data_IF_918036140379
#
_entry.id   IF_918036140379
#
_cell.length_a   1.000
_cell.length_b   1.000
_cell.length_c   1.000
_cell.angle_alpha   90.00
_cell.angle_beta   90.00
_cell.angle_gamma   90.00
#
_symmetry.space_group_name_H-M   'P 1'
#
loop_
_entity.id
_entity.type
_entity.pdbx_description
1 polymer ?
#
# COMPACT_ATOMS: atom_id res chain seq x y z
N UNK A 1 28.56 -15.37 -0.25
CA UNK A 1 27.49 -15.36 -0.64
C UNK A 1 27.19 -13.78 -0.60
N UNK A 2 26.06 -13.24 -1.60
CA UNK A 2 25.96 -11.84 -1.41
C UNK A 2 24.93 -11.65 -0.51
N UNK A 3 25.12 -10.16 0.52
CA UNK A 3 24.77 -10.14 1.08
C UNK A 3 23.65 -9.28 1.14
N UNK A 4 22.08 -8.94 1.39
CA UNK A 4 21.69 -7.85 1.50
C UNK A 4 22.40 -6.60 1.71
N UNK A 5 21.87 -5.37 1.02
CA UNK A 5 22.38 -4.36 0.72
C UNK A 5 21.82 -3.44 2.20
N UNK A 6 20.38 -3.60 2.64
CA UNK A 6 19.87 -3.22 3.76
C UNK A 6 20.39 -3.72 5.00
N UNK A 7 20.20 -5.05 4.81
CA UNK A 7 20.07 -5.74 6.13
C UNK A 7 21.12 -6.69 6.66
N UNK A 8 22.56 -6.37 5.50
CA UNK A 8 23.46 -7.64 5.55
C UNK A 8 23.59 -8.98 5.52
N UNK A 9 22.19 -9.37 5.67
CA UNK A 9 21.49 -10.90 5.62
C UNK A 9 21.69 -11.86 4.52
N UNK A 10 22.14 -12.69 4.69
CA UNK A 10 22.69 -13.73 3.47
C UNK A 10 21.29 -13.71 2.58
N UNK A 11 21.78 -13.40 0.70
CA UNK A 11 20.65 -13.38 -0.04
C UNK A 11 20.44 -14.77 -0.93
N UNK A 12 19.47 -15.41 -0.43
CA UNK A 12 18.83 -16.81 -1.16
C UNK A 12 18.76 -16.83 -2.64
N UNK A 13 17.39 -17.40 -3.18
CA UNK A 13 17.25 -17.57 -4.54
C UNK A 13 16.48 -16.54 -4.66
N UNK A 14 15.75 -15.84 -3.90
CA UNK A 14 14.72 -14.66 -4.10
C UNK A 14 15.51 -13.44 -3.78
N UNK A 15 16.37 -12.38 -4.85
CA UNK A 15 16.59 -11.32 -4.88
C UNK A 15 16.39 -10.51 -5.69
N UNK A 16 16.38 -9.14 -5.16
CA UNK A 16 15.96 -7.71 -6.07
C UNK A 16 17.07 -7.12 -6.55
N UNK A 17 16.91 -6.49 -7.89
CA UNK A 17 18.07 -5.69 -7.93
C UNK A 17 17.48 -3.80 -7.61
N UNK A 18 19.04 -3.19 -7.82
CA UNK A 18 18.79 -1.90 -7.03
C UNK A 18 19.95 -1.21 -7.48
N UNK A 19 19.94 0.00 -7.64
CA UNK A 19 21.28 0.70 -8.23
C UNK A 19 22.79 0.37 -7.93
N UNK A 20 22.70 0.09 -6.52
CA UNK A 20 23.59 -0.27 -5.96
C UNK A 20 24.13 -1.89 -5.64
N UNK A 21 23.39 -2.43 -5.88
CA UNK A 21 23.01 -3.90 -5.70
C UNK A 21 21.73 -4.59 -5.14
N UNK A 22 21.58 -5.70 -4.20
CA UNK A 22 20.84 -6.61 -4.21
C UNK A 22 20.07 -6.42 -2.65
N UNK A 23 18.26 -6.51 -2.81
CA UNK A 23 18.18 -6.75 -1.82
C UNK A 23 17.21 -7.97 -1.44
N UNK A 24 17.22 -8.49 -0.23
CA UNK A 24 16.35 -9.84 0.28
C UNK A 24 15.09 -9.08 -0.29
N UNK A 25 14.02 -10.59 0.26
CA UNK A 25 12.59 -10.06 -0.27
C UNK A 25 11.89 -9.18 0.73
N UNK A 26 12.45 -9.30 2.17
CA UNK A 26 11.65 -8.59 3.42
C UNK A 26 12.17 -7.30 3.36
N UNK A 27 13.27 -6.99 2.81
CA UNK A 27 13.43 -5.88 2.71
C UNK A 27 13.09 -4.84 1.44
N UNK A 28 13.08 -5.93 0.28
CA UNK A 28 12.30 -5.49 -0.67
C UNK A 28 11.01 -4.58 -0.78
N UNK A 29 10.22 -5.60 0.32
CA UNK A 29 9.15 -5.60 0.75
C UNK A 29 9.00 -3.64 1.64
N UNK A 30 10.08 -3.39 2.23
CA UNK A 30 9.64 -2.21 2.84
C UNK A 30 9.88 -1.04 1.93
N UNK A 31 11.16 -1.27 1.21
CA UNK A 31 11.42 -0.30 -0.15
C UNK A 31 10.91 -0.01 -0.98
N UNK A 32 10.04 -1.55 -1.72
CA UNK A 32 8.98 -1.23 -3.02
C UNK A 32 7.90 -0.87 -2.35
N UNK A 33 7.11 -0.36 -1.52
CA UNK A 33 6.18 -0.06 -0.70
C UNK A 33 5.31 -1.37 -1.04
N UNK A 34 5.14 -2.72 -0.48
CA UNK A 34 4.81 -3.44 -0.50
C UNK A 34 5.20 -4.24 -2.20
N UNK A 35 5.88 -4.10 -2.26
CA UNK A 35 6.33 -4.96 -3.84
C UNK A 35 5.77 -3.99 -4.65
N UNK A 36 4.40 -2.89 -4.76
CA UNK A 36 4.20 -1.71 -5.75
C UNK A 36 5.01 -1.27 -6.96
N UNK A 37 6.34 -0.68 -6.14
CA UNK A 37 7.15 -0.07 -6.90
C UNK A 37 8.53 -0.73 -7.48
N UNK A 38 8.72 -0.89 -8.26
CA UNK A 38 10.65 -1.07 -9.11
C UNK A 38 11.48 -0.32 -8.50
N UNK A 39 12.37 -0.87 -7.40
CA UNK A 39 13.66 -0.36 -6.84
C UNK A 39 14.81 -0.06 -7.53
N UNK A 40 14.73 -0.77 -9.16
CA UNK A 40 15.80 -1.16 -9.54
C UNK A 40 17.02 0.02 -9.72
N UNK A 41 16.70 1.10 -10.38
CA UNK A 41 16.97 2.42 -10.47
C UNK A 41 17.48 3.31 -8.85
N UNK A 42 16.87 3.02 -8.37
CA UNK A 42 17.33 3.31 -6.55
C UNK A 42 18.44 3.29 -5.95
N UNK A 43 19.00 4.16 -5.17
CA UNK A 43 20.77 4.25 -4.55
C UNK A 43 19.98 3.88 -3.04
N UNK A 44 20.95 3.21 -2.09
CA UNK A 44 20.92 2.59 -1.04
C UNK A 44 20.04 3.37 -0.10
N UNK A 45 21.12 4.68 -0.67
CA UNK A 45 20.71 6.29 0.57
C UNK A 45 18.92 6.04 0.43
N UNK A 46 18.60 6.51 -0.91
CA UNK A 46 17.20 6.60 -1.30
C UNK A 46 16.27 5.55 -0.65
N UNK A 47 16.55 4.44 -0.74
CA UNK A 47 15.83 2.88 0.17
C UNK A 47 15.63 2.87 1.75
N UNK A 48 17.20 3.74 2.12
CA UNK A 48 17.25 4.09 3.84
C UNK A 48 16.34 5.00 4.31
N UNK A 49 16.06 6.52 3.02
CA UNK A 49 14.96 7.69 3.66
C UNK A 49 14.04 6.71 4.08
N UNK A 50 13.52 5.99 2.72
CA UNK A 50 12.22 5.17 2.55
C UNK A 50 11.84 4.43 3.91
N UNK A 51 13.15 3.61 4.38
CA UNK A 51 12.47 2.94 5.34
C UNK A 51 13.10 3.80 7.01
N UNK A 52 13.19 4.79 6.90
CA UNK A 52 13.55 5.67 8.32
C UNK A 52 12.54 6.86 8.07
N UNK A 53 11.07 7.01 7.33
CA UNK A 53 10.41 7.93 7.26
C UNK A 53 9.68 7.78 8.09
N UNK A 54 9.02 8.44 9.33
CA UNK A 54 8.67 8.21 10.56
C UNK A 54 7.22 7.57 10.41
N UNK A 55 6.70 6.63 10.95
CA UNK A 55 5.21 6.79 11.34
C UNK A 55 4.58 7.73 12.41
N UNK A 56 4.13 8.51 11.12
CA UNK A 56 3.73 9.97 12.77
C UNK A 56 2.88 9.35 13.20
N UNK A 57 3.16 9.42 14.66
CA UNK A 57 1.89 9.10 15.13
C UNK A 57 0.81 10.32 15.29
N UNK A 58 -0.71 9.78 15.33
CA UNK A 58 -1.36 10.63 15.14
C UNK A 58 -1.91 10.81 17.01
N UNK A 59 -2.48 12.36 16.84
CA UNK A 59 -2.66 12.91 18.44
C UNK A 59 -3.70 12.69 18.38
N UNK A 60 -4.32 12.39 20.15
CA UNK A 60 -4.75 11.84 21.30
C UNK A 60 -6.41 11.76 20.72
N UNK A 61 -6.92 11.11 20.15
CA UNK A 61 -7.97 10.57 20.73
C UNK A 61 -7.22 8.66 20.38
N UNK A 62 -7.43 7.91 21.52
CA UNK A 62 -7.17 6.61 21.66
C UNK A 62 -7.62 6.00 20.12
N UNK A 63 -6.77 6.00 19.15
CA UNK A 63 -7.31 4.91 17.94
C UNK A 63 -6.22 3.93 18.48
N UNK A 64 -6.41 2.80 18.86
CA UNK A 64 -6.01 1.30 19.13
C UNK A 64 -5.74 0.32 17.81
N UNK A 65 -4.66 0.32 16.97
CA UNK A 65 -4.86 -0.49 15.96
C UNK A 65 -5.30 -2.23 16.27
N UNK A 66 -5.71 -2.58 16.31
CA UNK A 66 -6.40 -4.33 16.70
C UNK A 66 -5.90 -4.96 15.78
N UNK A 67 -6.08 -4.46 14.56
CA UNK A 67 -5.77 -4.88 12.92
C UNK A 67 -5.45 -4.06 11.39
N UNK A 68 -4.22 -4.49 10.46
CA UNK A 68 -4.06 -3.46 9.54
C UNK A 68 -4.35 -4.40 8.23
N UNK A 69 -4.24 -3.57 6.93
CA UNK A 69 -3.79 -4.22 5.62
C UNK A 69 -2.68 -3.45 5.39
N UNK A 70 -1.47 -3.83 5.76
CA UNK A 70 -0.39 -3.21 5.57
C UNK A 70 -0.32 -2.01 6.47
N UNK A 71 0.18 -0.93 5.02
CA UNK A 71 0.17 0.70 5.46
C UNK A 71 -1.03 1.43 4.93
N UNK A 72 -2.56 0.89 4.35
CA UNK A 72 -3.45 1.42 3.79
C UNK A 72 -4.01 1.68 3.89
N UNK A 73 -4.69 0.94 5.39
CA UNK A 73 -5.86 1.23 6.11
C UNK A 73 -5.53 0.54 7.76
N UNK A 74 -6.04 1.54 8.72
CA UNK A 74 -6.24 0.54 9.83
C UNK A 74 -7.05 0.53 10.62
N UNK A 75 -7.53 -0.51 11.34
CA UNK A 75 -8.86 -0.80 12.03
C UNK A 75 -8.12 -0.62 13.59
N UNK A 76 -9.28 -0.52 14.40
CA UNK A 76 -9.49 -0.12 15.35
C UNK A 76 -11.20 -0.50 16.02
N UNK A 77 -11.23 -1.92 16.10
CA UNK A 77 -12.41 -2.86 16.25
C UNK A 77 -12.80 -2.67 17.50
N UNK A 78 -12.34 -2.05 18.50
CA UNK A 78 -12.38 -1.83 20.03
C UNK A 78 -13.28 -0.07 20.09
N UNK A 79 -12.77 0.32 19.25
CA UNK A 79 -13.35 2.18 19.20
C UNK A 79 -14.47 2.11 18.06
N UNK A 80 -14.58 1.07 17.29
CA UNK A 80 -15.10 1.22 16.03
C UNK A 80 -14.59 2.27 15.16
N UNK A 81 -13.28 2.38 15.05
CA UNK A 81 -12.86 3.38 13.84
C UNK A 81 -11.67 2.86 12.55
N UNK A 82 -11.84 3.47 11.83
CA UNK A 82 -10.79 3.48 10.79
C UNK A 82 -9.44 4.68 10.37
N UNK A 83 -8.67 4.06 10.49
CA UNK A 83 -7.22 5.07 10.08
C UNK A 83 -6.79 4.99 8.79
N UNK A 84 -6.95 6.17 8.21
CA UNK A 84 -6.31 6.12 6.74
C UNK A 84 -4.79 6.89 7.42
N UNK A 85 -3.57 6.24 7.16
CA UNK A 85 -2.09 6.48 7.15
C UNK A 85 -1.95 7.61 6.53
N UNK A 86 -2.52 7.76 5.40
CA UNK A 86 -2.22 8.61 4.59
C UNK A 86 -0.48 9.00 3.92
N UNK A 87 0.13 7.81 4.12
CA UNK A 87 1.24 7.86 3.95
C UNK A 87 1.74 8.43 3.13
N UNK A 88 2.85 9.40 2.82
CA UNK A 88 3.36 10.02 1.70
C UNK A 88 3.77 9.29 0.94
N UNK A 89 4.04 7.98 0.64
CA UNK A 89 4.94 6.98 -0.30
C UNK A 89 3.83 6.44 -1.39
N UNK A 90 2.45 6.58 -0.64
CA UNK A 90 1.58 6.15 -1.92
C UNK A 90 0.66 7.34 -2.30
N UNK A 91 0.31 8.64 -1.36
CA UNK A 91 -0.18 9.59 -1.58
C UNK A 91 0.91 10.23 -2.39
N UNK A 92 0.55 11.03 -3.45
CA UNK A 92 1.46 12.15 -4.11
C UNK A 92 1.74 13.26 -2.91
N UNK A 93 1.09 13.52 -2.19
CA UNK A 93 1.17 14.83 -1.11
C UNK A 93 1.33 14.13 0.04
N UNK A 94 2.10 15.13 1.22
CA UNK A 94 2.09 14.83 2.57
C UNK A 94 0.65 14.80 3.62
N UNK A 95 -0.14 13.87 3.15
CA UNK A 95 -1.19 13.90 4.38
C UNK A 95 -1.47 13.39 5.47
N UNK A 96 -1.93 14.28 6.51
CA UNK A 96 -2.13 13.38 7.94
C UNK A 96 -2.79 12.76 7.74
N UNK A 97 -2.91 11.63 8.75
CA UNK A 97 -3.55 10.56 9.19
C UNK A 97 -4.94 10.80 9.49
N UNK A 98 -5.89 10.22 9.06
CA UNK A 98 -7.23 10.33 8.74
C UNK A 98 -8.01 9.32 9.40
N UNK A 99 -8.96 9.86 10.63
CA UNK A 99 -9.17 8.78 11.49
C UNK A 99 -10.89 8.69 11.18
N UNK A 100 -11.74 7.91 10.70
CA UNK A 100 -12.95 7.97 10.77
C UNK A 100 -14.12 6.76 11.50
N UNK A 101 -15.26 6.91 11.92
CA UNK A 101 -16.28 6.55 12.69
C UNK A 101 -16.46 5.04 12.24
N UNK A 102 -16.87 3.52 12.37
CA UNK A 102 -17.48 3.05 11.13
C UNK A 102 -18.54 3.33 10.38
N UNK A 103 -19.94 3.94 11.45
CA UNK A 103 -20.90 4.66 11.08
C UNK A 103 -20.81 5.61 9.97
N UNK A 104 -19.89 5.99 9.49
CA UNK A 104 -19.83 7.09 8.49
C UNK A 104 -19.39 6.81 7.14
N UNK A 105 -19.14 5.51 7.01
CA UNK A 105 -18.65 4.58 6.16
C UNK A 105 -19.85 3.85 4.97
N UNK A 106 -20.10 4.29 4.18
CA UNK A 106 -21.37 4.42 2.93
C UNK A 106 -20.67 3.30 1.91
N UNK A 107 -19.66 2.86 1.67
CA UNK A 107 -19.37 2.33 0.84
C UNK A 107 -17.80 1.84 0.69
N UNK A 108 -17.47 1.25 -0.03
CA UNK A 108 -15.47 0.71 -0.58
C UNK A 108 -15.53 -0.26 -1.50
N UNK A 109 -15.03 0.43 -3.08
CA UNK A 109 -15.20 -0.20 -3.84
C UNK A 109 -14.17 -0.30 -4.33
N UNK A 110 -13.34 -1.06 -5.18
CA UNK A 110 -12.34 -1.58 -6.05
C UNK A 110 -12.36 -0.52 -7.41
N UNK A 111 -11.66 -0.15 -7.63
CA UNK A 111 -11.35 0.83 -8.86
C UNK A 111 -10.00 0.30 -10.01
N UNK A 112 -10.03 -0.13 -10.99
CA UNK A 112 -8.81 -0.50 -11.77
C UNK A 112 -9.01 0.08 -13.03
N UNK A 113 -8.21 0.89 -13.45
CA UNK A 113 -7.65 1.73 -14.48
C UNK A 113 -6.67 0.72 -15.56
N UNK A 114 -7.30 0.68 -16.64
CA UNK A 114 -6.09 -0.15 -17.84
C UNK A 114 -5.51 0.67 -19.10
N UNK A 115 -4.67 0.32 -19.27
CA UNK A 115 -4.19 0.66 -20.82
C UNK A 115 -3.23 -0.14 -21.13
N UNK A 116 -3.61 0.25 -22.39
CA UNK A 116 -2.46 -0.73 -23.66
C UNK A 116 -1.49 0.23 -23.90
N UNK A 117 -0.22 -0.37 -23.54
CA UNK A 117 0.81 0.40 -24.57
C UNK A 117 2.30 -0.53 -25.24
N UNK A 118 2.91 -0.02 -26.06
CA UNK A 118 4.15 -0.56 -26.72
C UNK A 118 5.44 -0.18 -25.81
N UNK A 119 5.73 -1.03 -24.84
CA UNK A 119 7.00 -1.22 -24.56
C UNK A 119 8.60 -1.85 -24.68
N UNK A 120 9.04 -1.32 -25.47
CA UNK A 120 10.37 -2.57 -25.66
C UNK A 120 10.04 -3.11 -27.21
N UNK A 121 9.03 -3.08 -28.28
CA UNK A 121 8.59 -3.69 -29.26
C UNK A 121 7.34 -4.79 -28.95
N UNK A 122 7.26 -4.86 -27.33
CA UNK A 122 6.01 -5.80 -26.75
C UNK A 122 4.72 -5.33 -26.57
N UNK A 123 3.57 -5.41 -26.88
CA UNK A 123 2.16 -4.70 -26.18
C UNK A 123 2.28 -5.35 -24.78
N UNK A 124 1.97 -4.19 -23.77
CA UNK A 124 1.69 -4.49 -22.39
C UNK A 124 0.43 -3.93 -22.02
N UNK A 125 -0.16 -5.04 -21.28
CA UNK A 125 -1.48 -4.51 -20.69
C UNK A 125 -0.62 -3.78 -18.89
N UNK A 126 -0.89 -2.27 -18.84
CA UNK A 126 -0.55 -1.66 -18.19
C UNK A 126 -2.06 -1.01 -16.99
N UNK A 127 -1.80 -1.10 -15.43
CA UNK A 127 -3.27 -0.23 -14.68
C UNK A 127 -2.58 -0.01 -13.53
N UNK A 128 -3.52 0.74 -12.80
CA UNK A 128 -3.35 1.36 -11.53
C UNK A 128 -4.63 0.59 -10.76
N UNK A 129 -4.27 0.94 -9.59
CA UNK A 129 -5.44 0.20 -8.72
C UNK A 129 -5.88 1.52 -7.39
N UNK A 130 -6.70 1.47 -7.01
CA UNK A 130 -7.10 2.16 -5.87
C UNK A 130 -8.57 1.99 -5.08
N UNK A 131 -8.83 1.58 -3.96
CA UNK A 131 -9.80 1.83 -3.27
C UNK A 131 -10.65 3.16 -2.94
N UNK A 132 -11.98 3.03 -3.34
CA UNK A 132 -12.83 4.48 -3.16
C UNK A 132 -13.10 3.87 -2.09
N UNK A 133 -12.98 4.87 -0.94
CA UNK A 133 -14.28 4.94 0.57
C UNK A 133 -15.17 6.17 0.22
N UNK A 134 -16.04 5.76 0.00
CA UNK A 134 -17.42 6.80 0.07
C UNK A 134 -18.21 6.72 1.56
N UNK A 135 -17.31 7.95 2.54
CA UNK A 135 -18.02 8.34 3.42
C UNK A 135 -19.15 9.72 3.06
N UNK A 136 -20.30 9.40 4.83
CA UNK A 136 -21.27 10.80 4.21
C UNK A 136 -21.51 11.44 3.94
N UNK A 137 -20.34 12.24 4.16
CA UNK A 137 -19.76 13.61 3.76
C UNK A 137 -18.78 13.96 2.40
N UNK A 138 -18.17 13.02 2.26
CA UNK A 138 -17.10 12.99 1.36
C UNK A 138 -16.52 11.51 0.72
N UNK A 139 -15.84 11.39 -0.14
CA UNK A 139 -15.13 10.07 -0.81
C UNK A 139 -13.46 10.22 -0.62
N UNK A 140 -13.02 9.37 0.12
CA UNK A 140 -10.89 8.97 -0.35
C UNK A 140 -10.86 7.77 -0.68
N UNK A 141 -9.62 8.25 -1.52
CA UNK A 141 -8.70 6.93 -2.47
C UNK A 141 -8.01 6.77 -1.61
N UNK A 142 -7.73 5.71 -1.35
CA UNK A 142 -6.82 4.64 -0.94
C UNK A 142 -6.25 3.98 -2.31
N UNK A 143 -4.65 4.83 -2.45
CA UNK A 143 -3.61 4.71 -4.14
C UNK A 143 -2.93 3.26 -3.25
N UNK A 144 -3.23 2.35 -4.21
CA UNK A 144 -2.08 1.01 -4.08
C UNK A 144 -1.27 0.88 -4.84
N UNK A 145 -1.71 1.21 -6.24
CA UNK A 145 -0.90 0.96 -7.51
C UNK A 145 -1.51 2.48 -7.98
N UNK A 146 -0.78 4.19 -7.99
CA UNK A 146 -0.84 5.32 -8.25
C UNK A 146 -0.07 5.42 -10.13
N UNK A 147 0.35 4.41 -10.35
CA UNK A 147 1.36 4.87 -11.33
C UNK A 147 1.23 3.82 -12.59
N UNK A 148 0.72 3.91 -13.50
CA UNK A 148 1.08 2.54 -14.17
C UNK A 148 1.79 1.65 -15.07
N UNK A 149 1.70 0.43 -13.79
CA UNK A 149 2.53 -0.86 -14.11
C UNK A 149 2.08 -2.05 -14.36
N UNK A 150 2.67 -3.10 -15.31
CA UNK A 150 1.97 -4.31 -15.88
C UNK A 150 1.58 -4.96 -14.76
N UNK A 151 0.31 -5.66 -15.53
CA UNK A 151 -0.58 -6.07 -14.85
C UNK A 151 -0.26 -7.90 -14.50
N UNK A 152 0.28 -8.04 -15.69
CA UNK A 152 1.38 -9.32 -15.43
C UNK A 152 2.01 -9.63 -14.00
N UNK A 153 2.69 -8.39 -13.86
CA UNK A 153 3.41 -8.40 -12.67
C UNK A 153 2.83 -8.82 -11.28
N UNK A 154 3.63 -9.80 -10.61
CA UNK A 154 3.76 -9.66 -9.15
C UNK A 154 3.32 -8.94 -8.06
N UNK A 155 3.44 -7.73 -8.11
CA UNK A 155 3.52 -6.67 -7.70
C UNK A 155 1.67 -6.42 -8.21
N UNK A 156 1.56 -6.58 -9.50
CA UNK A 156 0.20 -5.91 -9.96
C UNK A 156 -1.25 -6.65 -9.09
N UNK A 157 -0.46 -8.30 -9.49
CA UNK A 157 -1.50 -9.02 -8.82
C UNK A 157 -1.81 -9.30 -7.07
N UNK A 158 -0.46 -9.05 -6.27
CA UNK A 158 -0.93 -8.94 -4.78
C UNK A 158 -1.35 -7.71 -4.35
N UNK A 159 -0.87 -6.61 -5.32
CA UNK A 159 -2.06 -5.03 -4.97
C UNK A 159 -3.40 -5.32 -4.64
N UNK A 160 -3.54 -5.73 -6.29
CA UNK A 160 -5.29 -6.53 -6.22
C UNK A 160 -5.77 -7.43 -5.23
N UNK A 161 -5.13 -8.09 -5.12
CA UNK A 161 -5.00 -9.38 -3.94
C UNK A 161 -5.41 -7.96 -2.52
N UNK A 162 -4.69 -6.94 -1.88
CA UNK A 162 -5.07 -6.33 -0.86
C UNK A 162 -6.13 -5.37 -0.92
N UNK A 163 -6.22 -5.02 -2.28
CA UNK A 163 -7.19 -4.12 -2.80
C UNK A 163 -8.31 -4.93 -2.22
N UNK A 164 -8.90 -6.31 -2.86
CA UNK A 164 -10.00 -6.94 -2.64
C UNK A 164 -10.45 -7.10 -1.00
N UNK A 165 -9.29 -7.01 -0.62
CA UNK A 165 -8.89 -7.83 1.20
C UNK A 165 -9.62 -6.36 1.68
N UNK A 166 -8.99 -4.96 1.43
CA UNK A 166 -9.54 -3.66 2.03
C UNK A 166 -11.32 -3.72 1.54
N UNK A 167 -11.48 -4.09 0.47
CA UNK A 167 -13.32 -3.83 0.19
C UNK A 167 -13.98 -4.68 1.09
N UNK A 168 -13.34 -5.86 0.97
CA UNK A 168 -14.04 -6.75 1.78
C UNK A 168 -14.05 -6.50 3.09
N UNK A 169 -13.15 -6.34 3.95
CA UNK A 169 -13.17 -6.36 5.45
C UNK A 169 -13.94 -4.70 5.54
N UNK A 170 -14.18 -3.92 5.16
CA UNK A 170 -14.81 -2.42 5.35
C UNK A 170 -16.31 -2.98 4.64
N UNK A 171 -16.73 -3.30 3.87
CA UNK A 171 -17.95 -3.72 3.68
C UNK A 171 -18.18 -4.62 4.59
N UNK A 172 -17.90 -5.55 5.67
CA UNK A 172 -18.21 -6.64 6.35
C UNK A 172 -18.23 -5.71 7.47
N UNK A 173 -17.46 -4.37 7.91
CA UNK A 173 -18.06 -3.83 9.09
C UNK A 173 -19.38 -2.77 9.47
N UNK A 174 -20.07 -3.29 7.90
CA UNK A 174 -21.32 -2.91 7.73
C UNK A 174 -22.91 -3.60 8.51
N UNK A 175 -21.76 -4.82 7.82
CA UNK A 175 -23.42 -6.30 8.35
C UNK A 175 -23.29 -6.36 10.00
N UNK A 176 -21.85 -6.09 10.86
CA UNK A 176 -21.88 -5.93 12.03
C UNK A 176 -22.29 -4.39 12.91
N UNK A 177 -22.82 -3.92 12.35
CA UNK A 177 -23.49 -2.34 12.81
C UNK A 177 -24.93 -2.67 13.00
N UNK A 178 -25.43 -3.81 12.35
CA UNK A 178 -27.24 -3.94 12.65
C UNK A 178 -27.27 -4.33 13.52
N UNK A 179 -27.01 -4.67 14.86
CA UNK A 179 -27.88 -5.27 15.74
C UNK A 179 -28.22 -4.36 17.19
#
# INVERSE_FOLDING_TARGET
MKECLICSAPLKLIKFKCADGHVCKGCYEKVSLNFTQTIKNKTQAELLEIIAAPEEEAPAETFEITRKINQFIFFDDKHQKICLPNHKKYTKEALKPEVYPFSVILSCQLVEEQTEQVVKKKKQQLGSIKVVLTLQEETREIWLIPNFINRDSMAYKTMRSLANNIVAEVNQLKEGVAC
#
